data_IF_841018698430
#
_entry.id   IF_841018698430
#
_cell.length_a   1.000
_cell.length_b   1.000
_cell.length_c   1.000
_cell.angle_alpha   90.00
_cell.angle_beta   90.00
_cell.angle_gamma   90.00
#
_symmetry.space_group_name_H-M   'P 1'
#
loop_
_entity.id
_entity.type
_entity.pdbx_description
1 polymer ?
#
# COMPACT_ATOMS: atom_id res chain seq x y z
N UNK A 1 -79.23 21.88 7.08
CA UNK A 1 -78.77 21.52 8.40
C UNK A 1 -77.54 20.46 8.27
N UNK A 2 -76.23 21.59 9.10
CA UNK A 2 -75.53 22.19 10.05
C UNK A 2 -74.24 23.01 9.26
N UNK A 3 -73.86 24.44 9.29
CA UNK A 3 -72.67 24.83 9.37
C UNK A 3 -72.13 24.84 10.48
N UNK A 4 -70.90 24.45 10.48
CA UNK A 4 -69.96 25.38 11.32
C UNK A 4 -68.82 25.69 10.30
N UNK A 5 -68.44 27.61 10.54
CA UNK A 5 -66.85 27.56 10.13
C UNK A 5 -65.33 27.10 11.23
N UNK A 6 -64.41 27.23 10.60
CA UNK A 6 -63.25 27.41 11.32
C UNK A 6 -62.01 27.85 10.24
N UNK A 7 -61.43 29.24 9.86
CA UNK A 7 -60.12 29.42 9.95
C UNK A 7 -59.65 29.53 11.15
N UNK A 8 -58.05 29.85 11.08
CA UNK A 8 -56.79 28.98 10.53
C UNK A 8 -56.07 28.26 11.53
N UNK A 9 -55.11 28.42 11.64
CA UNK A 9 -53.81 27.83 12.85
C UNK A 9 -52.54 27.83 11.97
N UNK A 10 -51.92 28.64 12.58
CA UNK A 10 -50.15 28.64 12.57
C UNK A 10 -49.28 27.45 12.77
N UNK A 11 -48.42 27.71 11.83
CA UNK A 11 -47.29 27.23 12.54
C UNK A 11 -46.85 25.96 13.53
N UNK A 12 -46.28 24.88 13.34
CA UNK A 12 -45.45 23.78 14.03
C UNK A 12 -44.01 24.15 13.34
N UNK A 13 -43.91 25.30 13.19
CA UNK A 13 -41.85 25.47 12.84
C UNK A 13 -41.49 24.74 13.84
N UNK A 14 -41.21 23.60 12.91
CA UNK A 14 -40.02 22.71 13.55
C UNK A 14 -38.56 23.40 13.49
N UNK A 15 -37.63 23.59 14.05
CA UNK A 15 -36.62 23.41 14.72
C UNK A 15 -35.49 22.57 14.33
N UNK A 16 -35.32 21.91 13.42
CA UNK A 16 -34.45 20.67 13.61
C UNK A 16 -33.45 21.43 12.74
N UNK A 17 -32.19 21.01 13.51
CA UNK A 17 -31.02 21.98 12.97
C UNK A 17 -30.70 21.22 11.42
N UNK A 18 -30.22 22.46 10.51
CA UNK A 18 -29.48 22.42 8.93
C UNK A 18 -30.29 21.41 8.34
N UNK A 19 -30.81 21.96 7.09
CA UNK A 19 -31.31 21.33 5.78
C UNK A 19 -32.31 22.61 5.59
N UNK A 20 -32.24 23.38 4.49
CA UNK A 20 -32.64 24.34 3.53
C UNK A 20 -33.56 23.53 2.78
N UNK A 21 -34.89 23.57 3.15
CA UNK A 21 -35.80 22.23 2.33
C UNK A 21 -36.89 23.13 1.52
N UNK A 22 -36.51 23.49 0.19
CA UNK A 22 -37.00 24.05 -0.83
C UNK A 22 -37.98 22.91 -1.76
N UNK A 23 -39.57 22.91 -1.53
CA UNK A 23 -40.50 22.17 -2.08
C UNK A 23 -41.17 23.08 -3.15
N UNK A 24 -39.76 22.20 -4.32
CA UNK A 24 -40.85 22.43 -5.46
C UNK A 24 -42.09 21.70 -6.34
N UNK A 25 -43.38 22.28 -6.83
CA UNK A 25 -44.58 21.59 -7.17
C UNK A 25 -43.81 20.75 -8.22
N UNK A 26 -42.83 19.60 -8.52
CA UNK A 26 -43.19 18.80 -9.26
C UNK A 26 -41.72 17.45 -8.42
N UNK A 27 -42.71 16.48 -8.51
CA UNK A 27 -42.00 15.00 -7.56
C UNK A 27 -40.92 14.64 -8.03
N UNK A 28 -39.68 15.70 -8.51
CA UNK A 28 -38.20 15.79 -8.88
C UNK A 28 -37.66 15.57 -7.36
N UNK A 29 -37.50 14.45 -6.50
CA UNK A 29 -36.29 14.57 -5.37
C UNK A 29 -35.18 14.53 -5.96
N UNK A 30 -34.78 15.82 -6.15
CA UNK A 30 -33.01 16.04 -6.34
C UNK A 30 -31.94 15.44 -4.39
N UNK A 31 -32.38 14.69 -4.25
CA UNK A 31 -31.45 14.14 -3.77
C UNK A 31 -30.15 14.19 -3.57
N UNK A 32 -29.38 15.30 -3.37
CA UNK A 32 -28.07 16.34 -3.51
C UNK A 32 -27.19 14.79 -2.90
N UNK A 33 -26.62 14.09 -3.31
CA UNK A 33 -25.54 13.19 -2.20
C UNK A 33 -24.39 14.41 -2.14
N UNK A 34 -24.61 14.42 -0.77
CA UNK A 34 -23.66 15.11 0.26
C UNK A 34 -22.05 13.94 0.56
N UNK A 35 -22.24 12.58 -0.02
CA UNK A 35 -21.55 11.53 0.02
C UNK A 35 -20.38 11.79 -0.55
N UNK A 36 -20.45 12.39 -1.72
CA UNK A 36 -19.46 12.62 -2.64
C UNK A 36 -18.46 13.20 -2.58
N UNK A 37 -18.99 14.39 -1.92
CA UNK A 37 -17.24 15.51 -1.36
C UNK A 37 -16.83 14.52 -0.10
N UNK A 38 -17.59 13.88 1.01
CA UNK A 38 -16.67 13.50 1.88
C UNK A 38 -15.93 11.53 1.95
N UNK A 39 -16.12 11.28 0.84
CA UNK A 39 -15.84 10.30 0.47
C UNK A 39 -14.39 10.68 -0.85
N UNK A 40 -14.38 12.22 -1.37
CA UNK A 40 -13.32 12.63 -1.89
C UNK A 40 -11.89 13.32 -1.15
N UNK A 41 -13.08 13.61 -0.01
CA UNK A 41 -11.89 14.20 1.05
C UNK A 41 -11.03 13.15 1.57
N UNK A 42 -11.89 11.99 2.27
CA UNK A 42 -11.23 10.86 2.57
C UNK A 42 -9.74 10.37 2.07
N UNK A 43 -10.43 10.21 0.72
CA UNK A 43 -9.36 9.45 -0.60
C UNK A 43 -8.43 10.90 -0.46
N UNK A 44 -8.60 12.12 -0.53
CA UNK A 44 -7.37 12.71 -0.73
C UNK A 44 -6.86 12.61 0.81
N UNK A 45 -6.94 13.10 1.51
CA UNK A 45 -6.68 12.60 2.97
C UNK A 45 -5.59 11.76 3.04
N UNK A 46 -5.91 10.27 2.70
CA UNK A 46 -5.16 9.15 2.90
C UNK A 46 -4.48 9.08 2.01
N UNK A 47 -4.80 9.60 0.36
CA UNK A 47 -3.41 10.09 -0.36
C UNK A 47 -2.30 10.69 0.72
N UNK A 48 -2.88 11.97 0.63
CA UNK A 48 -1.97 13.07 1.17
C UNK A 48 -1.14 12.56 2.29
N UNK A 49 -1.68 11.91 3.32
CA UNK A 49 -0.99 11.35 4.69
C UNK A 49 -0.47 10.14 3.58
N UNK A 50 -0.31 9.20 2.55
CA UNK A 50 0.25 8.02 2.60
C UNK A 50 1.71 8.42 1.59
N UNK A 51 1.56 9.88 0.86
CA UNK A 51 2.91 10.14 0.53
C UNK A 51 3.55 11.17 1.21
N UNK A 52 3.23 11.92 2.21
CA UNK A 52 4.05 12.33 3.43
C UNK A 52 4.43 11.58 4.53
N UNK A 53 4.18 10.37 4.56
CA UNK A 53 4.61 8.79 5.45
C UNK A 53 5.47 8.72 4.94
N UNK A 54 5.13 8.10 3.50
CA UNK A 54 5.92 7.25 2.77
C UNK A 54 7.54 8.25 2.50
N UNK A 55 7.01 9.61 2.34
CA UNK A 55 8.32 10.63 2.48
C UNK A 55 9.29 10.88 3.29
N UNK A 56 8.57 10.63 4.67
CA UNK A 56 8.98 10.92 5.67
C UNK A 56 9.80 9.37 5.87
N UNK A 57 9.23 8.53 6.14
CA UNK A 57 10.02 7.37 6.36
C UNK A 57 11.02 6.56 5.18
N UNK A 58 11.46 7.50 3.98
CA UNK A 58 12.48 6.92 3.33
C UNK A 58 13.55 7.88 3.49
N UNK A 59 13.40 9.47 4.15
CA UNK A 59 13.98 10.41 4.55
C UNK A 59 14.67 9.78 5.81
N UNK A 60 13.99 9.14 6.80
CA UNK A 60 14.26 8.71 8.38
C UNK A 60 15.20 7.62 7.81
N UNK A 61 15.25 6.66 6.98
CA UNK A 61 15.96 5.29 6.33
C UNK A 61 17.29 6.18 6.09
N UNK A 62 17.17 6.80 5.41
CA UNK A 62 18.30 7.61 4.64
C UNK A 62 19.22 8.22 6.15
N UNK A 63 18.60 8.98 6.57
CA UNK A 63 19.40 9.53 7.85
C UNK A 63 19.52 8.05 8.69
N UNK A 64 18.83 7.82 9.31
CA UNK A 64 19.80 6.30 9.74
C UNK A 64 20.97 5.93 8.99
N UNK A 65 20.39 5.71 8.25
CA UNK A 65 21.89 4.96 7.37
C UNK A 65 23.05 5.67 6.89
N UNK A 66 22.97 7.29 6.85
CA UNK A 66 23.89 8.13 6.55
C UNK A 66 24.37 8.81 7.60
N UNK A 67 24.34 8.42 8.73
CA UNK A 67 24.18 9.08 9.56
C UNK A 67 25.93 8.84 10.80
N UNK A 68 26.92 9.21 10.85
CA UNK A 68 28.31 8.52 11.71
C UNK A 68 27.83 7.97 12.74
N UNK A 69 27.71 6.87 13.10
CA UNK A 69 27.39 6.25 14.60
C UNK A 69 28.10 5.11 14.38
N UNK A 70 29.08 4.60 15.42
CA UNK A 70 29.80 3.92 15.80
C UNK A 70 29.25 2.18 15.55
N UNK A 71 28.54 2.17 15.45
CA UNK A 71 27.28 1.07 15.59
C UNK A 71 26.28 0.87 14.37
N UNK A 72 26.22 0.41 13.03
CA UNK A 72 25.15 0.01 12.28
C UNK A 72 24.25 -0.99 13.10
N UNK A 73 22.80 -0.92 12.79
CA UNK A 73 21.97 -1.51 13.46
C UNK A 73 21.44 -2.39 12.10
N UNK A 74 21.20 -3.63 12.25
CA UNK A 74 21.09 -4.84 11.55
C UNK A 74 19.37 -4.52 10.88
N UNK A 75 19.59 -4.23 9.38
CA UNK A 75 18.28 -3.91 8.67
C UNK A 75 17.12 -5.08 8.77
N UNK A 76 17.74 -5.91 8.63
CA UNK A 76 16.73 -7.43 8.91
C UNK A 76 16.10 -7.53 9.90
N UNK A 77 16.50 -6.92 11.12
CA UNK A 77 16.07 -6.75 12.47
C UNK A 77 14.95 -5.94 12.74
N UNK A 78 15.26 -4.54 11.93
CA UNK A 78 13.90 -3.69 11.93
C UNK A 78 12.94 -3.95 11.27
N UNK A 79 13.45 -4.69 9.87
CA UNK A 79 12.09 -5.53 9.43
C UNK A 79 11.21 -6.38 10.01
N UNK A 80 11.70 -7.14 10.75
CA UNK A 80 11.40 -8.15 11.82
C UNK A 80 10.39 -7.21 12.79
N UNK A 81 10.56 -6.15 13.19
CA UNK A 81 9.92 -5.42 14.24
C UNK A 81 9.09 -4.55 13.63
N UNK A 82 9.05 -4.06 12.35
CA UNK A 82 8.02 -3.78 11.35
C UNK A 82 6.68 -4.74 11.20
N UNK A 83 7.33 -5.81 11.21
CA UNK A 83 6.17 -6.77 10.73
C UNK A 83 5.60 -7.45 12.13
N UNK A 84 6.10 -7.18 12.99
CA UNK A 84 5.57 -7.42 14.37
C UNK A 84 4.74 -6.28 14.72
N UNK A 85 5.10 -4.65 15.00
CA UNK A 85 4.56 -3.82 14.60
C UNK A 85 2.69 -3.86 14.00
N UNK A 86 3.08 -4.11 12.62
CA UNK A 86 1.63 -4.08 11.87
C UNK A 86 1.06 -5.26 12.38
N UNK A 87 1.25 -6.17 12.83
CA UNK A 87 0.45 -7.58 13.22
C UNK A 87 -0.44 -6.89 14.12
N UNK A 88 0.44 -6.77 15.67
CA UNK A 88 -0.29 -6.10 16.66
C UNK A 88 -0.79 -5.13 16.19
N UNK A 89 -1.04 -3.61 15.56
CA UNK A 89 -1.94 -2.89 15.60
C UNK A 89 -2.88 -3.56 14.38
N UNK A 90 -2.74 -4.68 13.92
CA UNK A 90 -4.13 -5.32 12.72
C UNK A 90 -4.66 -5.93 13.76
N UNK A 91 -4.21 -6.53 14.70
CA UNK A 91 -4.95 -7.20 16.09
C UNK A 91 -5.55 -6.51 16.98
N UNK A 92 -5.44 -5.48 17.21
CA UNK A 92 -5.72 -5.18 18.03
C UNK A 92 -7.26 -3.92 17.04
N UNK A 93 -7.19 -3.68 15.53
CA UNK A 93 -8.27 -3.26 14.90
C UNK A 93 -9.29 -4.09 14.77
N UNK A 94 -9.00 -5.37 14.87
CA UNK A 94 -9.56 -6.71 14.45
C UNK A 94 -10.59 -6.83 15.89
N UNK A 95 -9.80 -6.63 16.88
CA UNK A 95 -10.74 -7.00 18.34
C UNK A 95 -11.42 -5.76 18.60
N UNK A 96 -11.49 -4.48 17.94
CA UNK A 96 -12.28 -3.26 17.78
C UNK A 96 -13.77 -3.65 16.99
N UNK A 97 -13.53 -4.39 16.04
CA UNK A 97 -14.48 -4.81 15.04
C UNK A 97 -15.40 -5.75 15.39
N UNK A 98 -14.39 -7.15 15.95
CA UNK A 98 -15.52 -8.24 16.48
C UNK A 98 -16.18 -8.28 17.73
N UNK A 99 -15.75 -6.97 18.14
CA UNK A 99 -16.12 -6.62 19.32
C UNK A 99 -15.92 -7.49 20.62
N UNK A 100 -14.16 -8.17 20.49
CA UNK A 100 -13.39 -8.62 22.04
C UNK A 100 -12.28 -9.71 21.59
N UNK A 101 -11.89 -10.32 22.51
CA UNK A 101 -10.98 -10.92 22.33
C UNK A 101 -11.00 -12.84 21.75
N UNK A 102 -12.15 -13.10 22.10
CA UNK A 102 -12.86 -13.79 22.00
C UNK A 102 -13.86 -13.89 20.64
N UNK A 103 -13.92 -12.99 20.23
CA UNK A 103 -14.38 -12.79 18.37
C UNK A 103 -13.32 -13.19 17.26
N UNK A 104 -12.37 -12.24 17.66
CA UNK A 104 -10.93 -12.45 17.42
C UNK A 104 -10.31 -13.64 17.15
N UNK A 105 -10.18 -14.69 18.17
CA UNK A 105 -9.87 -15.62 18.26
C UNK A 105 -11.28 -16.89 16.83
N UNK A 106 -11.89 -16.45 16.88
CA UNK A 106 -13.06 -16.98 15.84
C UNK A 106 -12.86 -16.72 14.86
N UNK A 107 -13.33 -15.45 14.66
CA UNK A 107 -12.58 -14.96 13.24
C UNK A 107 -11.07 -15.18 12.62
N UNK A 108 -10.03 -15.44 13.53
CA UNK A 108 -8.89 -15.90 13.04
C UNK A 108 -9.03 -17.16 12.72
N UNK A 109 -9.34 -17.92 13.58
CA UNK A 109 -9.48 -19.36 13.28
C UNK A 109 -10.64 -19.79 11.65
N UNK A 110 -11.49 -19.06 11.75
CA UNK A 110 -12.03 -19.38 10.53
C UNK A 110 -11.21 -19.09 8.95
N UNK A 111 -11.03 -17.72 9.61
CA UNK A 111 -10.37 -16.95 8.00
C UNK A 111 -8.64 -18.13 8.04
N UNK A 112 -8.27 -18.58 8.87
CA UNK A 112 -6.94 -18.79 8.57
C UNK A 112 -7.28 -20.65 8.07
N UNK A 113 -7.83 -21.09 9.23
CA UNK A 113 -7.91 -22.42 8.93
C UNK A 113 -9.48 -23.03 7.81
N UNK A 114 -10.08 -22.12 8.11
CA UNK A 114 -11.37 -22.29 7.33
C UNK A 114 -11.38 -22.11 5.49
N UNK A 115 -10.62 -21.37 5.22
CA UNK A 115 -10.56 -20.73 4.38
C UNK A 115 -8.97 -20.64 3.54
N UNK A 116 -8.48 -22.06 3.76
CA UNK A 116 -6.72 -22.22 3.10
C UNK A 116 -7.12 -21.58 1.55
N UNK A 117 -7.69 -21.78 0.68
CA UNK A 117 -7.92 -21.26 -0.57
C UNK A 117 -7.49 -19.70 -0.69
N UNK A 118 -8.22 -18.88 0.48
CA UNK A 118 -8.00 -17.83 0.32
C UNK A 118 -7.19 -16.69 0.76
N UNK A 119 -6.29 -17.19 1.60
CA UNK A 119 -4.93 -17.35 2.16
C UNK A 119 -4.20 -17.21 0.97
N UNK A 120 -3.87 -18.83 0.13
CA UNK A 120 -3.28 -19.91 -0.73
C UNK A 120 -3.14 -18.15 -1.66
N UNK A 121 -4.12 -17.32 -2.37
CA UNK A 121 -4.48 -16.30 -3.43
C UNK A 121 -3.57 -15.63 -3.03
N UNK A 122 -3.40 -15.12 -1.48
CA UNK A 122 -2.68 -14.09 -1.36
C UNK A 122 -1.05 -14.14 -1.29
N UNK A 123 -1.11 -15.36 -1.67
CA UNK A 123 0.66 -15.84 -1.42
C UNK A 123 0.76 -15.61 -2.90
N UNK A 124 0.35 -15.42 -3.70
CA UNK A 124 0.88 -15.56 -5.23
C UNK A 124 1.12 -14.52 -5.35
N UNK A 125 0.71 -13.23 -4.80
CA UNK A 125 1.30 -12.02 -4.63
C UNK A 125 3.19 -11.46 -4.16
N UNK A 126 2.83 -12.56 -3.16
CA UNK A 126 4.08 -12.45 -2.11
C UNK A 126 4.87 -13.48 -2.80
N UNK A 127 4.86 -14.11 -3.42
CA UNK A 127 6.31 -15.07 -4.40
C UNK A 127 6.67 -13.92 -5.64
N UNK A 128 5.39 -13.78 -6.39
CA UNK A 128 5.61 -12.26 -7.53
C UNK A 128 6.47 -11.45 -6.96
N UNK A 129 6.54 -10.82 -6.22
CA UNK A 129 7.27 -9.56 -5.49
C UNK A 129 8.50 -10.35 -5.13
N UNK A 130 8.63 -11.42 -4.44
CA UNK A 130 10.17 -12.21 -4.53
C UNK A 130 10.96 -12.19 -5.60
N UNK A 131 10.26 -12.46 -6.88
CA UNK A 131 11.07 -12.91 -8.08
C UNK A 131 11.06 -11.96 -8.66
N UNK A 132 10.33 -10.93 -8.27
CA UNK A 132 10.31 -9.53 -8.74
C UNK A 132 11.78 -8.57 -8.24
N UNK A 133 11.94 -8.69 -6.80
CA UNK A 133 13.14 -8.47 -5.89
C UNK A 133 14.46 -8.50 -6.52
N UNK A 134 14.31 -9.75 -6.76
CA UNK A 134 15.70 -10.72 -7.59
C UNK A 134 15.65 -10.12 -8.94
N UNK A 135 14.83 -10.01 -9.60
CA UNK A 135 15.11 -9.44 -11.11
C UNK A 135 15.20 -8.09 -11.17
N UNK A 136 15.25 -7.57 -9.89
CA UNK A 136 15.64 -5.53 -10.37
C UNK A 136 17.29 -6.23 -9.49
N UNK A 137 17.37 -6.62 -8.98
CA UNK A 137 18.85 -7.15 -8.16
C UNK A 137 19.65 -7.17 -9.35
N UNK A 138 19.00 -8.28 -9.80
CA UNK A 138 19.95 -8.73 -11.39
C UNK A 138 20.08 -7.93 -12.52
N UNK A 139 19.18 -7.09 -12.68
CA UNK A 139 18.76 -5.53 -13.43
C UNK A 139 20.07 -4.43 -12.81
N UNK A 140 19.78 -4.11 -11.88
CA UNK A 140 20.93 -3.48 -11.30
C UNK A 140 22.44 -3.84 -11.50
N UNK A 141 22.60 -5.43 -10.99
CA UNK A 141 23.97 -5.95 -11.57
C UNK A 141 24.15 -5.37 -12.91
N UNK A 142 23.78 -5.14 -13.68
CA UNK A 142 23.80 -5.10 -15.63
C UNK A 142 23.60 -4.31 -15.94
N UNK A 143 22.66 -2.49 -15.37
CA UNK A 143 22.72 -1.63 -15.67
C UNK A 143 23.15 -0.64 -14.63
N UNK A 144 24.33 0.55 -15.40
CA UNK A 144 24.47 2.11 -14.82
C UNK A 144 22.89 2.49 -14.48
N UNK A 145 23.09 2.96 -12.95
CA UNK A 145 22.20 3.06 -12.09
C UNK A 145 21.00 4.18 -12.76
N UNK A 146 21.68 5.03 -13.38
CA UNK A 146 20.64 5.83 -14.27
C UNK A 146 19.36 5.21 -14.99
N UNK A 147 20.16 4.52 -15.71
CA UNK A 147 19.28 3.56 -16.76
C UNK A 147 18.27 2.64 -15.82
N UNK A 148 18.86 1.82 -15.15
CA UNK A 148 18.47 1.25 -14.17
C UNK A 148 16.78 2.07 -13.53
N UNK A 149 17.41 2.97 -12.94
CA UNK A 149 16.19 4.13 -12.63
C UNK A 149 15.16 4.06 -13.46
N UNK A 150 15.64 4.65 -14.30
CA UNK A 150 14.44 4.92 -16.03
C UNK A 150 13.93 3.67 -16.24
N UNK A 151 14.21 2.55 -16.81
CA UNK A 151 13.81 1.10 -17.02
C UNK A 151 13.12 1.18 -16.00
N UNK A 152 13.10 0.89 -14.30
CA UNK A 152 12.33 0.60 -13.02
C UNK A 152 10.87 1.18 -12.98
N UNK A 153 10.85 2.21 -13.39
CA UNK A 153 9.80 3.35 -13.41
C UNK A 153 8.36 3.16 -14.42
N UNK A 154 9.27 2.36 -15.81
CA UNK A 154 7.93 1.24 -16.42
C UNK A 154 7.23 0.52 -16.32
N UNK A 155 7.29 0.20 -14.55
CA UNK A 155 5.81 -0.35 -13.86
C UNK A 155 4.61 0.54 -13.71
N UNK A 156 4.72 1.64 -13.78
CA UNK A 156 3.87 2.77 -13.88
C UNK A 156 2.75 2.32 -15.07
N UNK A 157 3.42 2.25 -16.17
CA UNK A 157 2.70 1.77 -16.98
C UNK A 157 1.99 0.34 -17.31
N UNK A 158 2.76 -0.83 -16.76
CA UNK A 158 2.69 -2.04 -16.41
C UNK A 158 1.62 -2.56 -15.42
N UNK A 159 1.41 -1.01 -14.23
CA UNK A 159 0.04 -1.25 -13.16
C UNK A 159 -1.07 -0.90 -13.72
N UNK A 160 -0.88 0.07 -14.90
CA UNK A 160 -1.75 0.50 -15.75
C UNK A 160 -2.71 0.04 -17.09
N UNK A 161 -1.68 -0.62 -17.38
CA UNK A 161 -2.17 -1.56 -18.39
C UNK A 161 -2.90 -2.93 -17.72
N UNK A 162 -2.26 -3.64 -16.39
CA UNK A 162 -2.60 -4.91 -15.66
C UNK A 162 -3.95 -4.72 -15.20
N UNK A 163 -3.99 -3.15 -14.93
CA UNK A 163 -5.49 -2.45 -14.28
C UNK A 163 -6.56 -2.52 -15.54
N UNK A 164 -6.57 -2.36 -16.14
CA UNK A 164 -7.67 -2.32 -17.40
C UNK A 164 -7.62 -3.84 -18.02
N UNK A 165 -6.67 -4.77 -17.85
CA UNK A 165 -7.32 -5.74 -18.19
C UNK A 165 -7.56 -6.36 -17.25
N UNK A 166 -7.32 -6.85 -15.49
CA UNK A 166 -7.63 -7.54 -14.92
C UNK A 166 -8.79 -6.81 -14.00
N UNK A 167 -8.98 -5.80 -14.11
CA UNK A 167 -10.10 -4.85 -12.77
C UNK A 167 -11.04 -4.43 -14.49
N UNK A 168 -10.97 -4.98 -15.49
CA UNK A 168 -12.23 -4.23 -16.74
C UNK A 168 -12.06 -2.89 -16.06
N UNK A 169 -11.39 -1.75 -15.95
CA UNK A 169 -11.13 -0.71 -15.83
C UNK A 169 -10.87 0.62 -17.10
N UNK A 170 -11.78 1.19 -17.33
CA UNK A 170 -11.76 2.07 -18.59
C UNK A 170 -10.86 3.56 -18.02
N UNK A 171 -10.25 3.49 -19.15
CA UNK A 171 -9.24 4.95 -19.14
C UNK A 171 -8.74 5.29 -20.26
N UNK A 172 -10.03 6.99 -19.84
CA UNK A 172 -10.13 7.72 -20.86
C UNK A 172 -8.56 8.49 -21.41
N UNK A 173 -8.82 8.72 -22.75
CA UNK A 173 -7.33 9.04 -23.88
C UNK A 173 -6.57 10.27 -23.13
N UNK A 174 -7.68 11.41 -22.59
CA UNK A 174 -6.80 12.30 -20.78
C UNK A 174 -5.76 11.68 -19.77
N UNK A 175 -6.45 10.78 -19.19
CA UNK A 175 -6.11 9.73 -18.37
C UNK A 175 -3.95 8.97 -18.97
N UNK A 176 -4.43 7.95 -19.88
CA UNK A 176 -3.43 7.86 -20.59
C UNK A 176 -2.32 9.20 -20.67
N UNK A 177 -2.81 10.39 -20.94
CA UNK A 177 -1.54 11.37 -21.44
C UNK A 177 -1.33 11.87 -19.52
N UNK A 178 -2.08 12.06 -18.93
CA UNK A 178 -1.83 12.60 -17.79
C UNK A 178 -0.55 11.41 -17.11
N UNK A 179 -0.88 9.71 -17.60
CA UNK A 179 -0.19 8.78 -16.79
C UNK A 179 1.56 9.06 -17.59
N UNK A 180 1.31 9.21 -18.69
CA UNK A 180 2.65 10.00 -19.34
C UNK A 180 3.22 10.92 -19.00
N UNK A 181 2.38 12.21 -18.32
CA UNK A 181 3.27 13.28 -17.95
C UNK A 181 3.57 12.96 -16.03
N UNK A 182 3.21 11.99 -15.92
CA UNK A 182 3.41 11.34 -14.33
C UNK A 182 4.55 10.36 -14.66
N UNK A 183 4.85 9.67 -15.79
CA UNK A 183 6.06 8.87 -15.84
C UNK A 183 7.52 9.70 -16.16
N UNK A 184 7.33 10.80 -17.10
CA UNK A 184 8.13 11.94 -17.23
C UNK A 184 8.99 12.27 -16.32
N UNK A 185 7.98 13.15 -15.53
CA UNK A 185 8.08 13.91 -14.15
C UNK A 185 9.17 12.56 -13.36
N UNK A 186 8.62 11.83 -13.16
CA UNK A 186 9.54 10.80 -12.25
C UNK A 186 10.56 9.84 -12.61
N UNK A 187 10.83 10.00 -14.00
CA UNK A 187 11.78 9.58 -14.67
C UNK A 187 13.27 10.86 -14.64
N UNK A 188 12.55 12.06 -14.52
CA UNK A 188 12.98 13.31 -14.70
C UNK A 188 13.76 14.00 -13.10
N UNK A 189 13.03 12.96 -12.01
CA UNK A 189 13.32 13.06 -10.97
C UNK A 189 15.09 12.35 -10.17
N UNK A 190 14.66 10.48 -10.83
CA UNK A 190 15.63 9.56 -11.29
C UNK A 190 16.84 10.33 -11.83
N UNK A 191 16.96 10.93 -12.81
CA UNK A 191 17.97 11.04 -13.64
C UNK A 191 19.25 12.28 -13.06
N UNK A 192 18.29 12.85 -11.93
CA UNK A 192 18.80 13.61 -10.98
C UNK A 192 19.80 12.71 -9.83
N UNK A 193 19.35 11.81 -9.52
CA UNK A 193 19.73 11.07 -8.04
C UNK A 193 20.34 10.33 -8.74
N UNK A 194 20.69 9.48 -9.96
CA UNK A 194 21.62 8.62 -10.82
C UNK A 194 22.89 9.40 -11.03
N UNK A 195 22.98 10.16 -10.84
CA UNK A 195 24.36 10.87 -11.61
C UNK A 195 26.13 10.15 -11.88
N UNK A 196 25.94 9.17 -11.16
CA UNK A 196 27.29 8.56 -10.90
C UNK A 196 27.41 7.55 -12.56
N UNK A 197 28.11 8.27 -13.08
CA UNK A 197 28.70 7.24 -14.25
C UNK A 197 29.57 6.36 -14.27
N UNK A 198 29.51 5.32 -14.14
CA UNK A 198 30.56 3.96 -14.12
C UNK A 198 30.28 3.03 -15.36
N UNK A 199 31.44 3.41 -15.56
CA UNK A 199 31.93 2.55 -16.75
C UNK A 199 31.82 1.19 -16.71
N UNK A 200 30.98 0.42 -17.20
CA UNK A 200 30.02 -0.80 -17.39
C UNK A 200 31.29 -1.96 -17.68
N UNK A 201 31.74 -2.91 -16.57
CA UNK A 201 32.82 -3.37 -16.20
C UNK A 201 32.30 -4.48 -17.46
N UNK A 202 33.69 -5.46 -18.12
CA UNK A 202 33.36 -6.32 -19.38
C UNK A 202 32.48 -7.41 -19.21
N UNK A 203 31.92 -7.74 -17.75
CA UNK A 203 31.18 -8.87 -17.41
C UNK A 203 29.69 -8.51 -16.75
N UNK A 204 29.08 -7.25 -17.53
CA UNK A 204 28.11 -6.78 -17.24
C UNK A 204 27.45 -6.82 -18.92
N UNK A 205 26.23 -7.30 -18.67
CA UNK A 205 25.26 -7.15 -20.18
C UNK A 205 24.21 -6.95 -20.02
N UNK A 206 24.14 -5.37 -20.68
CA UNK A 206 22.76 -4.09 -20.50
C UNK A 206 21.14 -5.34 -20.95
N UNK A 207 21.96 -5.87 -22.22
CA UNK A 207 20.50 -6.97 -22.28
C UNK A 207 19.81 -7.47 -21.62
N UNK A 208 20.41 -8.02 -20.49
CA UNK A 208 19.83 -8.92 -19.78
C UNK A 208 19.36 -7.99 -18.65
N UNK A 209 20.14 -7.00 -18.43
CA UNK A 209 19.16 -5.92 -17.62
C UNK A 209 18.38 -5.15 -17.82
N UNK A 210 18.26 -5.10 -18.98
CA UNK A 210 17.28 -4.30 -19.39
C UNK A 210 16.32 -5.26 -19.47
N UNK A 211 15.77 -6.36 -19.83
CA UNK A 211 15.22 -7.41 -19.96
C UNK A 211 14.60 -8.14 -18.72
N UNK A 212 15.36 -8.03 -17.64
CA UNK A 212 15.17 -8.40 -16.34
C UNK A 212 14.00 -7.33 -15.30
N UNK A 213 14.55 -6.34 -15.89
CA UNK A 213 13.81 -4.86 -15.27
C UNK A 213 12.38 -4.79 -15.95
N UNK A 214 12.73 -4.62 -17.31
CA UNK A 214 11.26 -5.07 -17.79
C UNK A 214 10.36 -6.26 -17.47
N UNK A 215 10.71 -7.68 -17.15
CA UNK A 215 9.83 -8.60 -17.04
C UNK A 215 9.65 -8.06 -14.87
N UNK A 216 10.31 -7.75 -14.49
CA UNK A 216 10.69 -7.66 -12.90
C UNK A 216 9.37 -6.53 -13.13
N UNK A 217 9.48 -5.30 -13.85
CA UNK A 217 8.48 -4.18 -13.88
C UNK A 217 6.66 -5.01 -14.02
N UNK A 218 6.47 -5.56 -15.31
CA UNK A 218 5.62 -6.68 -15.72
C UNK A 218 4.98 -7.83 -14.38
N UNK A 219 5.87 -8.21 -13.92
CA UNK A 219 5.62 -8.75 -12.46
C UNK A 219 4.99 -8.04 -11.06
N UNK A 220 5.57 -6.99 -11.14
CA UNK A 220 5.02 -5.22 -10.58
C UNK A 220 3.71 -5.74 -10.76
N UNK A 221 3.75 -4.70 -12.00
CA UNK A 221 1.98 -4.44 -12.16
C UNK A 221 1.33 -5.75 -12.19
N UNK A 222 1.12 -7.06 -12.24
CA UNK A 222 0.98 -7.99 -12.35
C UNK A 222 0.18 -8.42 -11.16
N UNK A 223 1.12 -8.17 -10.12
CA UNK A 223 0.78 -8.95 -8.49
C UNK A 223 -0.08 -7.87 -8.07
N UNK A 224 0.84 -6.36 -8.25
CA UNK A 224 -0.57 -5.11 -7.57
C UNK A 224 -1.53 -5.13 -7.65
N UNK A 225 -1.77 -5.70 -8.98
CA UNK A 225 -3.26 -5.22 -9.44
C UNK A 225 -4.17 -6.25 -9.02
N UNK A 226 -3.50 -7.98 -8.86
CA UNK A 226 -4.12 -9.03 -8.64
C UNK A 226 -4.34 -8.95 -7.44
N UNK A 227 -3.42 -8.20 -6.51
CA UNK A 227 -3.42 -8.00 -4.83
C UNK A 227 -5.03 -7.12 -4.90
N UNK A 228 -4.59 -5.90 -5.33
CA UNK A 228 -5.87 -5.01 -5.72
C UNK A 228 -7.67 -5.86 -5.68
N UNK A 229 -7.61 -6.74 -6.52
CA UNK A 229 -8.64 -7.95 -7.41
C UNK A 229 -9.22 -8.61 -6.29
N UNK A 230 -8.84 -9.26 -5.49
CA UNK A 230 -8.49 -10.19 -4.43
C UNK A 230 -8.64 -9.24 -3.38
N UNK A 231 -8.32 -8.01 -3.05
CA UNK A 231 -8.89 -7.13 -1.73
C UNK A 231 -10.46 -6.68 -2.20
N UNK A 232 -11.09 -6.57 -3.58
CA UNK A 232 -12.06 -6.50 -3.70
C UNK A 232 -12.91 -7.37 -4.23
N UNK A 233 -12.48 -8.56 -4.13
CA UNK A 233 -13.60 -9.96 -4.96
C UNK A 233 -13.95 -11.17 -3.91
N UNK A 234 -12.74 -10.59 -2.61
CA UNK A 234 -13.34 -11.73 -1.30
C UNK A 234 -14.42 -11.00 -1.04
N UNK A 235 -15.14 -12.10 -0.30
CA UNK A 235 -16.63 -11.66 0.89
C UNK A 235 -16.12 -10.53 2.01
N UNK A 236 -16.97 -9.94 2.92
CA UNK A 236 -17.08 -9.05 3.54
C UNK A 236 -16.14 -9.33 5.02
N UNK A 237 -14.13 -9.64 4.61
CA UNK A 237 -13.22 -9.84 5.37
C UNK A 237 -12.73 -8.46 5.30
N UNK A 238 -12.67 -7.92 6.64
CA UNK A 238 -11.77 -7.09 7.08
C UNK A 238 -10.23 -6.90 6.44
N UNK A 239 -10.18 -5.41 5.87
CA UNK A 239 -8.78 -5.35 5.89
C UNK A 239 -7.60 -5.63 6.75
N UNK A 240 -8.00 -5.01 7.80
CA UNK A 240 -7.31 -5.91 8.89
C UNK A 240 -7.16 -7.47 8.82
N UNK A 241 -8.22 -7.95 8.97
CA UNK A 241 -8.01 -9.45 9.18
C UNK A 241 -7.03 -10.26 7.47
N UNK A 242 -7.30 -9.27 6.54
CA UNK A 242 -6.41 -9.86 5.34
C UNK A 242 -4.55 -9.36 5.61
N UNK A 243 -4.71 -8.02 6.42
CA UNK A 243 -3.49 -7.77 7.06
C UNK A 243 -2.61 -8.69 7.89
N UNK A 244 -3.68 -9.35 8.61
CA UNK A 244 -3.00 -10.71 9.85
C UNK A 244 -2.74 -11.83 9.18
N UNK A 245 -3.65 -12.25 7.86
CA UNK A 245 -3.05 -13.68 7.01
C UNK A 245 -1.77 -12.98 6.90
N UNK A 246 -1.70 -12.18 5.63
CA UNK A 246 -0.44 -11.81 5.29
C UNK A 246 0.97 -11.87 6.53
N UNK A 247 0.75 -11.19 7.68
CA UNK A 247 1.68 -11.05 9.00
C UNK A 247 2.09 -12.46 9.32
N UNK A 248 0.93 -13.63 9.13
CA UNK A 248 1.43 -15.26 9.92
C UNK A 248 2.59 -15.55 8.80
N UNK A 249 2.36 -14.91 7.63
CA UNK A 249 3.39 -15.82 6.67
C UNK A 249 4.64 -14.56 6.28
N UNK A 250 4.50 -13.12 6.77
CA UNK A 250 5.44 -12.29 6.57
C UNK A 250 6.91 -12.24 8.53
N UNK A 251 6.19 -12.58 9.08
CA UNK A 251 6.90 -12.75 10.73
C UNK A 251 7.82 -14.27 10.58
N UNK A 252 7.40 -15.24 9.91
CA UNK A 252 8.30 -16.32 10.06
C UNK A 252 9.42 -16.15 9.18
N UNK A 253 9.08 -15.51 7.49
CA UNK A 253 9.65 -15.14 6.71
C UNK A 253 11.47 -13.97 7.18
N UNK A 254 10.26 -13.09 7.70
CA UNK A 254 11.10 -11.92 7.79
C UNK A 254 12.33 -12.71 9.70
N UNK A 255 12.07 -13.27 10.06
CA UNK A 255 12.84 -14.18 11.18
C UNK A 255 13.47 -14.79 10.44
N UNK A 256 13.40 -15.23 9.20
CA UNK A 256 14.05 -16.15 8.69
C UNK A 256 15.27 -15.59 7.79
N UNK A 257 14.59 -14.68 7.23
CA UNK A 257 15.87 -13.28 6.84
C UNK A 257 16.71 -13.13 7.52
N UNK A 258 16.12 -12.66 9.04
CA UNK A 258 17.25 -11.85 9.98
C UNK A 258 18.35 -13.51 9.89
N UNK A 259 17.59 -14.92 10.26
CA UNK A 259 18.62 -15.43 10.66
C UNK A 259 19.95 -16.05 9.83
N UNK A 260 19.24 -15.86 8.38
CA UNK A 260 20.14 -16.13 7.39
C UNK A 260 21.16 -14.62 7.03
N UNK A 261 20.09 -13.86 7.08
CA UNK A 261 21.66 -13.02 6.34
C UNK A 261 22.50 -12.37 7.80
N UNK A 262 21.86 -12.67 8.88
CA UNK A 262 22.96 -11.44 10.20
C UNK A 262 22.84 -12.25 11.63
N UNK A 263 22.36 -13.58 11.17
CA UNK A 263 22.57 -14.61 12.57
C UNK A 263 24.53 -14.82 13.72
N UNK A 264 24.88 -14.95 12.66
CA UNK A 264 26.61 -14.96 13.21
C UNK A 264 27.02 -13.32 13.37
N UNK A 265 26.49 -12.30 13.20
CA UNK A 265 26.74 -10.88 13.70
C UNK A 265 25.99 -10.63 14.94
N UNK A 266 24.37 -11.26 14.51
CA UNK A 266 23.88 -11.45 16.38
C UNK A 266 24.15 -11.80 17.07
N UNK A 267 24.77 -13.14 16.89
CA UNK A 267 25.04 -13.69 17.79
C UNK A 267 26.54 -13.12 18.80
N UNK A 268 26.92 -12.72 17.86
CA UNK A 268 28.44 -12.03 18.53
C UNK A 268 27.86 -10.50 19.35
N UNK A 269 26.87 -10.10 18.63
CA UNK A 269 26.71 -8.09 18.61
C UNK A 269 25.43 -8.28 19.78
N UNK A 270 24.68 -9.26 19.50
CA UNK A 270 23.32 -8.97 20.23
C UNK A 270 22.32 -8.70 19.28
N UNK A 271 20.64 -8.84 19.40
CA UNK A 271 19.74 -8.60 18.79
C UNK A 271 19.47 -7.42 18.49
N UNK A 272 19.17 -6.37 19.29
CA UNK A 272 19.26 -5.06 19.40
C UNK A 272 20.25 -4.02 19.27
N UNK A 273 21.33 -4.74 18.71
CA UNK A 273 22.20 -3.92 18.28
C UNK A 273 22.52 -2.99 17.74
N UNK A 274 23.04 -1.43 17.84
CA UNK A 274 23.17 0.03 17.26
C UNK A 274 21.45 0.37 16.98
N UNK A 275 20.60 -0.46 17.68
CA UNK A 275 18.99 0.13 18.06
C UNK A 275 19.01 1.34 18.81
N UNK A 276 18.59 2.70 18.31
CA UNK A 276 18.38 3.99 18.87
C UNK A 276 16.90 4.35 18.74
N UNK A 277 16.49 5.75 19.59
CA UNK A 277 15.48 6.41 18.71
C UNK A 277 14.81 6.23 17.04
N UNK A 278 16.28 6.99 16.57
CA UNK A 278 15.90 6.75 15.02
C UNK A 278 15.54 5.52 14.36
N UNK A 279 16.03 4.72 14.15
CA UNK A 279 15.83 3.35 14.13
C UNK A 279 14.41 2.96 14.75
N UNK A 280 14.01 3.12 16.11
CA UNK A 280 12.83 2.62 16.31
C UNK A 280 11.76 4.04 15.48
N UNK A 281 11.89 5.15 15.12
CA UNK A 281 11.09 5.95 14.78
C UNK A 281 10.95 5.03 12.66
N UNK A 282 11.85 4.77 12.55
CA UNK A 282 11.84 3.79 11.26
C UNK A 282 10.90 2.75 11.03
N UNK A 283 11.11 1.97 12.49
CA UNK A 283 9.92 0.81 12.51
C UNK A 283 8.68 1.18 12.55
#
# INVERSE_FOLDING_TARGET
>A
MSSTDKEPLLEDSVKDGSGIRISLPMGVEVRRERSAAGNASIKLIVLIWLTLQNSVHTLLLRYSRARDVPEMFFSSVAVFFTEIAKIIICLYMVMIEEHGIFGCIDAIKKQLLGQPWDTLKVCIPAMLYTIQNNLFYLAASHLEAATFMIVSQLKIFATALFSVILLQRYLAKAQWFSLAVLFIGVSLVQLQTGGGSKKLSGDENPVIGFTAACVACAISGFAGVYFEKILKGSAPVSIWMRNVQMGVFSIPASFAAVMIQDGSAIASKGFLYGFDFVVWATV
#
